data_IF_484521235271
#
_entry.id   IF_484521235271
#
_cell.length_a   1.000
_cell.length_b   1.000
_cell.length_c   1.000
_cell.angle_alpha   90.00
_cell.angle_beta   90.00
_cell.angle_gamma   90.00
#
_symmetry.space_group_name_H-M   'P 1'
#
loop_
_entity.id
_entity.type
_entity.pdbx_description
1 polymer ?
#
# COMPACT_ATOMS: atom_id res chain seq x y z
N UNK A 1 36.32 -23.10 -3.27
CA UNK A 1 35.69 -21.86 -4.22
C UNK A 1 34.54 -21.82 -5.45
N UNK A 2 33.65 -21.75 -4.80
CA UNK A 2 32.40 -21.82 -6.37
C UNK A 2 33.04 -20.23 -6.73
N UNK A 3 32.35 -20.19 -8.45
CA UNK A 3 32.53 -19.37 -8.72
C UNK A 3 31.34 -18.86 -9.65
N UNK A 4 30.05 -18.10 -8.96
CA UNK A 4 28.99 -18.31 -10.22
C UNK A 4 29.19 -16.62 -11.31
N UNK A 5 28.24 -17.39 -11.89
CA UNK A 5 28.24 -16.37 -13.08
C UNK A 5 26.96 -15.37 -13.34
N UNK A 6 26.24 -15.41 -11.85
CA UNK A 6 25.08 -14.24 -12.07
C UNK A 6 25.17 -14.43 -10.35
N UNK A 7 24.22 -13.98 -9.58
CA UNK A 7 23.64 -13.61 -8.32
C UNK A 7 22.41 -15.05 -8.05
N UNK A 8 21.79 -15.30 -9.07
CA UNK A 8 20.71 -16.31 -9.06
C UNK A 8 21.65 -18.14 -8.86
N UNK A 9 22.26 -18.24 -9.80
CA UNK A 9 23.42 -19.13 -9.59
C UNK A 9 24.40 -19.62 -8.42
N UNK A 10 24.61 -18.37 -8.35
CA UNK A 10 25.09 -18.47 -6.28
C UNK A 10 24.15 -19.02 -5.66
N UNK A 11 23.06 -18.00 -5.05
CA UNK A 11 22.29 -18.63 -4.24
C UNK A 11 21.52 -20.21 -4.93
N UNK A 12 21.30 -20.58 -5.92
CA UNK A 12 20.89 -22.01 -6.03
C UNK A 12 21.86 -22.82 -5.60
N UNK A 13 23.01 -22.39 -6.00
CA UNK A 13 24.17 -23.90 -5.30
C UNK A 13 24.35 -23.23 -3.57
N UNK A 14 24.05 -22.35 -3.21
CA UNK A 14 23.90 -22.64 -1.77
C UNK A 14 22.56 -23.30 -1.48
N UNK A 15 21.16 -23.10 -1.95
CA UNK A 15 20.79 -24.02 -1.75
C UNK A 15 20.46 -25.22 -1.81
N UNK A 16 21.36 -25.95 -2.77
CA UNK A 16 21.93 -27.26 -3.30
C UNK A 16 22.92 -27.59 -1.94
N UNK A 17 23.45 -26.28 -1.58
CA UNK A 17 24.84 -27.08 -0.37
C UNK A 17 23.92 -27.10 0.91
N UNK A 18 23.01 -26.45 1.14
CA UNK A 18 22.53 -26.30 2.60
C UNK A 18 21.30 -28.28 2.22
N UNK A 19 20.53 -28.48 1.26
CA UNK A 19 20.05 -29.66 0.81
C UNK A 19 20.83 -30.94 1.03
N UNK A 20 22.44 -31.29 0.75
CA UNK A 20 23.09 -32.04 0.52
C UNK A 20 23.91 -31.50 2.26
N UNK A 21 23.94 -30.45 3.10
CA UNK A 21 24.12 -30.19 4.68
C UNK A 21 23.00 -31.08 5.43
N UNK A 22 21.94 -31.11 5.01
CA UNK A 22 20.21 -31.73 5.40
C UNK A 22 20.18 -33.49 5.09
N UNK A 23 20.80 -33.97 4.12
CA UNK A 23 20.44 -35.18 3.53
C UNK A 23 20.85 -36.10 4.23
N UNK A 24 22.83 -35.62 3.75
CA UNK A 24 23.68 -36.48 3.82
C UNK A 24 24.40 -36.21 5.20
N UNK A 25 24.39 -35.43 5.95
CA UNK A 25 25.32 -35.03 7.21
C UNK A 25 24.47 -34.49 8.12
N UNK A 26 23.09 -35.04 8.65
CA UNK A 26 22.23 -34.76 9.74
C UNK A 26 22.06 -33.75 10.16
N UNK A 27 22.14 -32.40 9.46
CA UNK A 27 22.39 -30.71 9.64
C UNK A 27 20.53 -30.60 10.35
N UNK A 28 20.42 -30.00 11.31
CA UNK A 28 18.84 -29.00 10.78
C UNK A 28 18.65 -27.53 10.12
N UNK A 29 17.98 -27.42 9.58
CA UNK A 29 18.39 -26.01 8.88
C UNK A 29 18.84 -25.11 10.22
N UNK A 30 17.75 -24.89 11.64
CA UNK A 30 18.56 -23.72 11.88
C UNK A 30 19.57 -23.61 12.70
N UNK A 31 20.83 -25.35 12.22
CA UNK A 31 21.90 -25.13 12.33
C UNK A 31 22.91 -24.18 11.25
N UNK A 32 22.24 -24.04 10.33
CA UNK A 32 22.93 -23.01 8.49
C UNK A 32 22.44 -21.83 9.13
N UNK A 33 23.33 -21.23 8.53
CA UNK A 33 23.33 -19.52 8.58
C UNK A 33 24.00 -19.65 6.99
N UNK A 34 23.11 -18.53 6.67
CA UNK A 34 24.15 -17.65 4.84
C UNK A 34 24.12 -16.21 5.19
N UNK A 35 25.13 -15.67 5.26
CA UNK A 35 25.59 -14.31 5.44
C UNK A 35 25.88 -13.78 3.57
N UNK A 36 25.50 -12.56 4.06
CA UNK A 36 25.57 -11.65 2.62
C UNK A 36 25.95 -10.33 3.57
N UNK A 37 26.50 -9.83 2.15
CA UNK A 37 26.89 -8.09 2.64
C UNK A 37 26.05 -7.07 1.57
N UNK A 38 25.45 -7.62 0.97
CA UNK A 38 24.14 -6.90 -0.04
C UNK A 38 23.14 -7.52 0.67
N UNK A 39 22.06 -7.40 1.83
CA UNK A 39 20.76 -8.53 1.82
C UNK A 39 20.10 -7.94 0.85
N UNK A 40 19.58 -6.87 0.43
CA UNK A 40 18.74 -6.40 0.09
C UNK A 40 18.30 -6.54 -1.78
N UNK A 41 19.83 -6.95 -2.37
CA UNK A 41 19.66 -7.69 -3.58
C UNK A 41 19.57 -8.98 -2.84
N UNK A 42 19.93 -10.16 -2.27
CA UNK A 42 19.74 -11.09 -2.35
C UNK A 42 18.41 -11.92 -1.50
N UNK A 43 18.18 -10.83 -0.60
CA UNK A 43 16.88 -11.39 0.12
C UNK A 43 15.89 -11.72 -0.94
N UNK A 44 15.40 -11.01 -1.83
CA UNK A 44 14.51 -11.34 -2.51
C UNK A 44 14.67 -12.62 -3.40
N UNK A 45 15.89 -13.25 -3.88
CA UNK A 45 16.62 -14.49 -4.83
C UNK A 45 16.00 -15.28 -3.97
N UNK A 46 16.85 -15.46 -2.34
CA UNK A 46 16.72 -16.46 -1.51
C UNK A 46 15.63 -16.57 -1.32
N UNK A 47 14.42 -16.10 -0.85
CA UNK A 47 13.22 -16.00 -0.86
C UNK A 47 12.36 -16.97 -1.93
N UNK A 48 12.66 -16.63 -3.35
CA UNK A 48 12.39 -16.94 -4.65
C UNK A 48 12.89 -18.71 -4.43
N UNK A 49 13.89 -19.01 -4.62
CA UNK A 49 14.92 -20.04 -4.56
C UNK A 49 14.42 -21.09 -3.38
N UNK A 50 14.94 -20.64 -2.20
CA UNK A 50 14.36 -21.29 -1.36
C UNK A 50 13.66 -22.05 -1.06
N UNK A 51 12.18 -21.45 -1.61
CA UNK A 51 10.92 -21.23 -1.84
C UNK A 51 10.67 -22.64 -2.49
N UNK A 52 11.47 -22.75 -3.79
CA UNK A 52 11.09 -23.63 -4.38
C UNK A 52 11.79 -25.26 -4.69
N UNK A 53 12.60 -24.94 -3.51
CA UNK A 53 13.40 -26.15 -2.30
C UNK A 53 13.38 -26.13 -1.68
N UNK A 54 11.64 -26.12 -1.08
CA UNK A 54 11.37 -26.38 0.13
C UNK A 54 12.43 -25.90 1.34
N UNK A 55 12.89 -25.14 1.46
CA UNK A 55 13.87 -24.73 2.26
C UNK A 55 13.60 -23.54 3.48
N UNK A 56 13.19 -24.15 4.72
CA UNK A 56 12.63 -22.83 5.30
C UNK A 56 13.76 -21.76 5.68
N UNK A 57 13.67 -20.52 6.03
CA UNK A 57 14.49 -19.47 5.99
C UNK A 57 14.21 -18.45 6.64
N UNK A 58 14.41 -17.59 7.85
CA UNK A 58 14.23 -16.54 8.23
C UNK A 58 15.65 -15.30 7.84
N UNK A 59 15.31 -14.17 7.15
CA UNK A 59 15.66 -12.97 6.15
C UNK A 59 15.78 -11.97 7.83
N UNK A 60 16.92 -11.97 8.48
CA UNK A 60 16.58 -10.63 9.40
C UNK A 60 17.11 -9.32 8.40
N UNK A 61 15.57 -9.07 7.78
CA UNK A 61 16.07 -7.84 6.88
C UNK A 61 15.56 -6.66 7.74
N UNK A 62 16.05 -5.40 7.80
CA UNK A 62 14.85 -4.25 7.71
C UNK A 62 13.87 -3.84 6.59
N UNK A 63 12.26 -4.75 7.28
CA UNK A 63 11.61 -4.02 6.05
C UNK A 63 11.43 -2.68 5.78
N UNK A 64 11.33 -1.90 4.72
CA UNK A 64 11.57 -1.05 4.47
C UNK A 64 9.86 -0.33 4.82
N UNK A 65 10.17 0.63 5.40
CA UNK A 65 8.74 1.51 5.44
C UNK A 65 7.79 1.74 4.86
N UNK A 66 8.08 2.53 3.42
CA UNK A 66 7.85 2.55 2.28
C UNK A 66 7.07 1.50 1.34
N UNK A 67 7.34 0.50 2.27
CA UNK A 67 6.86 -1.18 1.65
C UNK A 67 5.36 -1.10 2.34
N UNK A 68 4.89 -0.43 3.78
CA UNK A 68 4.20 -0.34 4.38
C UNK A 68 2.83 -0.19 3.96
N UNK A 69 1.74 -1.58 3.26
CA UNK A 69 0.46 -0.88 2.82
C UNK A 69 -0.32 0.13 3.50
N UNK A 70 -0.48 0.52 4.34
CA UNK A 70 -1.37 2.43 4.69
C UNK A 70 -0.57 2.86 4.98
N UNK A 71 0.52 3.00 5.23
CA UNK A 71 1.81 4.38 4.62
C UNK A 71 1.76 4.69 3.19
N UNK A 72 1.56 3.87 2.48
CA UNK A 72 1.26 3.89 1.14
C UNK A 72 -0.12 4.14 0.69
N UNK A 73 -1.19 4.09 1.35
CA UNK A 73 -2.47 4.46 1.29
C UNK A 73 -2.42 5.98 1.94
N UNK A 74 -1.88 6.68 2.99
CA UNK A 74 -2.10 8.17 3.35
C UNK A 74 -0.89 8.64 2.67
N UNK A 75 -0.03 8.16 1.90
CA UNK A 75 1.04 9.03 1.34
C UNK A 75 0.05 9.23 -0.01
N UNK A 76 0.04 8.10 -1.09
CA UNK A 76 -1.43 8.09 -1.96
C UNK A 76 -2.92 9.39 -1.97
N UNK A 77 -2.94 9.58 -0.39
CA UNK A 77 -3.83 10.64 -0.05
C UNK A 77 -3.61 12.08 -0.28
N UNK A 78 -2.33 12.53 0.35
CA UNK A 78 -1.33 13.20 0.52
C UNK A 78 -0.59 13.70 -0.96
N UNK A 79 -0.38 12.34 -2.27
CA UNK A 79 -0.13 12.90 -3.18
C UNK A 79 -1.44 13.62 -4.22
N UNK A 80 -3.02 12.97 -3.72
CA UNK A 80 -4.10 13.63 -4.77
C UNK A 80 -3.71 15.34 -4.16
N UNK A 81 -3.48 15.69 -2.93
CA UNK A 81 -3.80 17.03 -2.25
C UNK A 81 -2.57 18.07 -3.56
N UNK A 82 -0.92 17.06 -3.12
CA UNK A 82 -0.29 18.06 -3.86
C UNK A 82 -0.44 17.95 -5.27
N UNK A 83 -0.70 17.04 -6.19
CA UNK A 83 -0.91 16.97 -7.42
C UNK A 83 -2.09 17.59 -8.00
N UNK A 84 -2.74 18.19 -7.12
CA UNK A 84 -4.12 19.08 -7.57
C UNK A 84 -5.29 18.07 -8.17
N UNK A 85 -5.02 16.71 -7.62
CA UNK A 85 -6.33 15.52 -8.20
C UNK A 85 -6.01 15.02 -9.79
N UNK A 86 -4.34 14.96 -10.10
CA UNK A 86 -3.88 14.40 -10.72
C UNK A 86 -4.63 12.99 -11.38
N UNK A 87 -4.89 12.26 -12.15
CA UNK A 87 -5.26 11.44 -12.97
C UNK A 87 -4.69 9.95 -11.77
N UNK A 88 -3.26 10.09 -12.15
CA UNK A 88 -2.17 9.06 -11.81
C UNK A 88 -2.48 8.97 -9.96
N UNK A 89 -2.76 10.25 -9.05
CA UNK A 89 -2.90 10.42 -7.93
C UNK A 89 -4.01 9.50 -7.06
N UNK A 90 -5.21 10.15 -8.31
CA UNK A 90 -6.14 9.33 -7.44
C UNK A 90 -6.50 7.74 -7.71
N UNK A 91 -5.78 7.50 -8.82
CA UNK A 91 -5.75 6.03 -9.23
C UNK A 91 -5.13 5.24 -8.60
N UNK A 92 -3.65 5.87 -7.91
CA UNK A 92 -2.67 5.22 -6.96
C UNK A 92 -3.37 4.79 -5.79
N UNK A 93 -4.29 5.92 -5.31
CA UNK A 93 -4.81 5.57 -3.85
C UNK A 93 -6.48 4.86 -4.11
N UNK A 94 -6.96 4.69 -5.01
CA UNK A 94 -7.58 3.34 -5.65
C UNK A 94 -7.65 2.13 -5.70
N UNK A 95 -6.19 2.02 -6.21
CA UNK A 95 -5.58 0.86 -6.68
C UNK A 95 -4.81 0.16 -4.97
N UNK A 96 -4.68 1.04 -3.97
CA UNK A 96 -4.03 0.62 -2.61
C UNK A 96 -5.22 -0.35 -2.22
N UNK A 97 -6.21 -0.40 -2.44
CA UNK A 97 -7.12 -1.52 -2.55
C UNK A 97 -8.09 -2.04 -1.14
N UNK A 98 -8.21 -0.26 -0.31
CA UNK A 98 -8.86 -0.55 1.05
C UNK A 98 -10.37 0.42 0.77
N UNK A 99 -10.79 0.95 -0.74
CA UNK A 99 -11.86 0.63 -1.14
C UNK A 99 -12.47 -0.56 -1.26
N UNK A 100 -14.04 -0.46 -0.90
CA UNK A 100 -14.86 -1.43 -0.91
C UNK A 100 -15.57 -1.13 -2.74
N UNK A 101 -14.57 -1.47 -3.66
CA UNK A 101 -14.86 -1.26 -5.15
C UNK A 101 -14.79 -2.27 -6.06
N UNK A 102 -15.33 -2.67 -6.46
CA UNK A 102 -15.03 -3.96 -7.73
C UNK A 102 -13.98 -3.42 -9.01
N UNK A 103 -13.17 -4.64 -8.60
CA UNK A 103 -12.38 -4.40 -10.03
C UNK A 103 -12.95 -3.77 -11.13
N UNK A 104 -13.70 -4.44 -11.53
CA UNK A 104 -14.38 -4.10 -12.79
C UNK A 104 -15.07 -2.73 -12.67
N UNK A 105 -15.57 -2.13 -11.50
CA UNK A 105 -15.87 -1.10 -11.16
C UNK A 105 -14.94 0.18 -11.26
N UNK A 106 -13.57 -0.02 -10.30
CA UNK A 106 -12.23 0.92 -10.75
C UNK A 106 -12.19 0.74 -12.29
N UNK A 107 -12.45 -0.11 -13.43
CA UNK A 107 -11.85 -0.29 -14.61
C UNK A 107 -12.82 0.71 -15.51
N UNK A 108 -14.14 0.45 -14.97
CA UNK A 108 -14.84 1.43 -15.71
C UNK A 108 -14.94 2.79 -15.39
N UNK A 109 -14.49 3.20 -14.24
CA UNK A 109 -14.09 4.31 -13.44
C UNK A 109 -12.80 4.88 -14.33
N UNK A 110 -11.98 4.27 -14.47
CA UNK A 110 -10.41 4.22 -15.04
C UNK A 110 -10.44 5.23 -16.14
N UNK A 111 -11.77 3.82 -17.05
CA UNK A 111 -11.72 4.15 -18.55
C UNK A 111 -12.53 5.52 -18.87
N UNK A 112 -13.45 5.83 -17.74
CA UNK A 112 -14.19 7.18 -18.06
C UNK A 112 -13.37 7.82 -18.07
N UNK A 113 -12.53 7.96 -16.84
CA UNK A 113 -11.84 8.90 -15.94
C UNK A 113 -10.52 9.47 -17.22
N UNK A 114 -9.75 8.58 -17.90
CA UNK A 114 -8.94 8.54 -19.19
C UNK A 114 -9.58 8.99 -20.45
N UNK A 115 -10.65 8.76 -20.72
CA UNK A 115 -11.24 9.25 -22.30
C UNK A 115 -11.63 10.75 -22.30
N UNK A 116 -11.71 10.82 -20.95
CA UNK A 116 -12.60 12.75 -20.80
C UNK A 116 -11.51 13.48 -19.96
N UNK A 117 -10.28 12.57 -19.87
CA UNK A 117 -9.50 13.44 -19.30
C UNK A 117 -9.44 14.08 -18.15
N UNK A 118 -10.21 13.87 -17.03
CA UNK A 118 -10.67 14.03 -15.61
C UNK A 118 -9.40 14.35 -15.11
N UNK A 119 -9.21 15.45 -14.52
CA UNK A 119 -8.56 16.24 -13.37
C UNK A 119 -8.85 17.29 -12.99
N UNK A 120 -8.01 17.38 -11.60
CA UNK A 120 -8.38 18.92 -10.76
C UNK A 120 -9.32 18.98 -10.23
N UNK A 121 -10.53 19.78 -10.41
CA UNK A 121 -11.27 20.03 -9.86
C UNK A 121 -13.00 19.33 -10.64
N UNK A 122 -12.52 18.91 -11.79
CA UNK A 122 -13.26 17.94 -12.24
C UNK A 122 -13.81 16.54 -11.51
N UNK A 123 -12.83 16.60 -10.19
CA UNK A 123 -13.18 15.59 -9.57
C UNK A 123 -13.98 15.43 -8.52
N UNK A 124 -14.62 16.69 -7.92
CA UNK A 124 -15.16 16.39 -7.16
C UNK A 124 -16.72 18.15 -7.24
N UNK A 125 -16.31 18.94 -8.41
CA UNK A 125 -16.74 19.57 -8.52
C UNK A 125 -18.45 19.75 -9.20
N UNK A 126 -18.66 18.98 -10.04
CA UNK A 126 -19.89 18.60 -10.52
C UNK A 126 -19.94 17.17 -10.90
N UNK A 127 -21.15 16.28 -11.29
CA UNK A 127 -21.33 15.20 -11.71
C UNK A 127 -20.42 14.97 -13.66
N UNK A 128 -20.15 13.77 -13.49
CA UNK A 128 -19.61 13.65 -14.84
C UNK A 128 -20.93 13.47 -16.08
N UNK A 129 -20.94 14.46 -17.29
CA UNK A 129 -22.16 14.01 -17.62
C UNK A 129 -21.65 13.95 -18.86
N UNK A 130 -20.05 13.60 -19.70
CA UNK A 130 -19.39 13.43 -20.97
C UNK A 130 -19.55 12.06 -21.49
N UNK A 131 -20.06 11.99 -22.65
CA UNK A 131 -20.79 10.81 -23.34
C UNK A 131 -21.04 10.95 -25.10
N UNK A 132 -20.23 10.48 -25.57
CA UNK A 132 -20.72 10.54 -27.25
C UNK A 132 -22.12 10.03 -27.64
N UNK A 133 -22.53 10.74 -28.36
CA UNK A 133 -24.44 10.56 -28.73
C UNK A 133 -24.56 8.75 -28.81
N UNK A 134 -23.94 8.08 -29.34
CA UNK A 134 -24.27 6.76 -29.65
C UNK A 134 -23.98 5.94 -28.75
N UNK A 135 -23.26 6.26 -27.33
CA UNK A 135 -22.51 4.44 -26.91
C UNK A 135 -22.63 4.93 -25.37
N UNK A 136 -23.41 5.65 -24.79
CA UNK A 136 -23.16 5.75 -23.26
C UNK A 136 -24.29 5.70 -22.37
N UNK A 137 -25.39 4.65 -22.25
CA UNK A 137 -26.30 4.51 -21.69
C UNK A 137 -26.29 5.66 -20.24
N UNK A 138 -27.74 6.03 -19.71
CA UNK A 138 -27.45 7.18 -18.66
C UNK A 138 -27.18 6.39 -17.42
N UNK A 139 -27.80 5.25 -17.70
CA UNK A 139 -27.65 4.71 -16.39
C UNK A 139 -25.58 4.22 -15.85
N UNK A 140 -25.17 4.27 -16.76
CA UNK A 140 -23.69 3.97 -16.87
C UNK A 140 -22.95 5.12 -16.15
N UNK A 141 -23.15 6.30 -16.63
CA UNK A 141 -23.02 7.83 -16.33
C UNK A 141 -23.58 7.81 -14.90
N UNK A 142 -24.26 7.51 -14.23
CA UNK A 142 -24.89 7.50 -13.28
C UNK A 142 -24.23 6.74 -12.04
N UNK A 143 -24.00 5.84 -12.64
CA UNK A 143 -23.24 4.71 -11.55
C UNK A 143 -21.96 5.23 -11.80
N UNK A 144 -21.17 5.12 -12.64
CA UNK A 144 -19.76 6.30 -12.57
C UNK A 144 -19.34 7.17 -11.17
N UNK A 145 -20.85 7.97 -11.37
CA UNK A 145 -20.90 9.12 -10.53
C UNK A 145 -20.81 8.24 -8.96
N UNK A 146 -21.59 7.47 -9.14
CA UNK A 146 -21.91 7.35 -7.57
C UNK A 146 -20.69 6.76 -7.19
N UNK A 147 -20.25 5.66 -7.90
CA UNK A 147 -18.63 5.29 -7.65
C UNK A 147 -17.39 6.64 -7.28
N UNK A 148 -17.58 7.43 -7.93
CA UNK A 148 -16.22 8.96 -8.18
C UNK A 148 -17.18 9.41 -6.51
N UNK A 149 -18.29 9.77 -6.24
CA UNK A 149 -18.71 10.23 -4.82
C UNK A 149 -18.38 9.11 -4.05
N UNK A 150 -18.30 7.88 -3.56
CA UNK A 150 -18.29 7.25 -2.71
C UNK A 150 -16.73 7.34 -2.65
N UNK A 151 -15.84 7.52 -3.50
CA UNK A 151 -14.36 7.99 -3.25
C UNK A 151 -13.87 9.38 -2.93
N UNK A 152 -14.49 9.88 -3.69
CA UNK A 152 -14.01 11.75 -3.58
C UNK A 152 -14.52 12.56 -2.44
N UNK A 153 -15.29 11.77 -1.87
CA UNK A 153 -16.24 12.52 -0.79
C UNK A 153 -15.61 12.80 0.41
N UNK A 154 -15.51 11.29 0.59
CA UNK A 154 -14.32 11.53 1.68
C UNK A 154 -13.05 12.28 2.04
N UNK A 155 -12.62 12.34 0.46
CA UNK A 155 -10.99 12.97 0.45
C UNK A 155 -11.58 14.59 0.48
N UNK A 156 -12.39 15.17 -0.09
CA UNK A 156 -12.56 16.22 -0.21
C UNK A 156 -12.87 16.84 1.36
N UNK A 157 -13.95 16.41 2.01
CA UNK A 157 -13.92 16.11 3.44
C UNK A 157 -12.27 16.53 4.25
N UNK A 158 -11.98 15.70 4.19
CA UNK A 158 -10.84 15.35 4.72
C UNK A 158 -9.16 17.22 3.79
N UNK A 159 -9.18 16.86 3.06
CA UNK A 159 -8.47 18.39 2.49
C UNK A 159 -9.32 19.81 3.73
N UNK A 160 -10.89 19.65 3.35
CA UNK A 160 -11.59 20.76 4.13
C UNK A 160 -10.98 20.79 5.56
N UNK A 161 -11.11 19.73 6.20
CA UNK A 161 -10.51 19.41 7.41
C UNK A 161 -8.82 20.13 7.62
N UNK A 162 -7.69 19.71 6.75
CA UNK A 162 -6.62 19.69 7.11
C UNK A 162 -6.58 20.98 6.29
N UNK A 163 -7.47 21.97 5.60
CA UNK A 163 -7.04 23.30 5.18
C UNK A 163 -6.45 24.34 6.08
N UNK A 164 -6.11 25.18 6.20
CA UNK A 164 -5.84 26.36 7.22
C UNK A 164 -4.90 26.32 8.10
N UNK A 165 -4.56 27.15 8.67
CA UNK A 165 -3.53 26.83 9.98
C UNK A 165 -3.84 26.21 10.92
N UNK A 166 -3.55 24.69 10.95
CA UNK A 166 -3.68 23.55 12.03
C UNK A 166 -2.69 23.71 12.47
N UNK A 167 -2.81 23.22 14.11
CA UNK A 167 -1.79 22.71 14.48
C UNK A 167 -1.24 21.08 14.14
N UNK A 168 0.18 20.50 14.60
CA UNK A 168 0.46 19.00 14.50
C UNK A 168 -0.79 17.98 14.62
N UNK A 169 -1.06 17.99 16.00
CA UNK A 169 -2.28 17.67 16.89
C UNK A 169 -3.15 17.47 15.94
N UNK A 170 -4.28 18.65 15.64
CA UNK A 170 -4.84 18.70 15.06
C UNK A 170 -5.03 17.90 13.43
N UNK A 171 -4.02 17.88 12.61
CA UNK A 171 -3.93 17.44 11.45
C UNK A 171 -3.77 16.20 11.73
N UNK A 172 -2.96 15.37 12.96
CA UNK A 172 -2.70 14.23 12.99
C UNK A 172 -4.22 13.72 13.52
N UNK A 173 -4.62 13.96 14.10
CA UNK A 173 -6.19 13.61 14.42
C UNK A 173 -7.47 13.37 13.43
N UNK A 174 -7.60 14.31 12.28
CA UNK A 174 -7.53 14.13 11.38
C UNK A 174 -7.36 13.27 10.30
N UNK A 175 -6.15 12.86 10.33
CA UNK A 175 -6.14 11.83 9.22
C UNK A 175 -6.23 10.51 10.15
N UNK A 176 -6.27 10.25 11.73
CA UNK A 176 -6.65 9.04 12.32
C UNK A 176 -8.53 9.31 12.30
N UNK A 177 -8.87 10.45 12.12
CA UNK A 177 -10.65 10.09 12.43
C UNK A 177 -11.11 10.01 10.85
N UNK A 178 -9.76 10.01 9.52
CA UNK A 178 -10.70 9.67 8.21
C UNK A 178 -10.14 8.19 8.28
N UNK A 179 -9.20 7.31 8.94
CA UNK A 179 -9.41 6.11 8.43
C UNK A 179 -10.01 5.33 9.27
N UNK A 180 -10.89 6.02 10.55
CA UNK A 180 -11.71 5.52 11.26
C UNK A 180 -13.09 5.38 10.88
N UNK A 181 -13.79 6.93 9.95
CA UNK A 181 -14.65 7.09 9.48
C UNK A 181 -14.93 6.05 8.11
N UNK A 182 -13.87 6.62 7.34
CA UNK A 182 -13.95 5.29 5.99
C UNK A 182 -13.42 3.74 6.89
N UNK A 183 -13.61 3.18 7.66
CA UNK A 183 -13.27 1.62 8.60
C UNK A 183 -11.98 1.04 7.86
N UNK A 184 -10.58 1.92 7.92
CA UNK A 184 -9.58 1.08 7.34
C UNK A 184 -9.22 0.26 8.46
N UNK A 185 -9.54 0.19 9.38
CA UNK A 185 -9.25 -0.63 10.40
C UNK A 185 -9.68 -2.06 10.22
N UNK A 186 -11.23 -1.64 9.98
CA UNK A 186 -11.70 -3.39 9.45
C UNK A 186 -10.97 -3.45 8.50
N UNK A 187 -11.37 -2.71 7.42
CA UNK A 187 -10.84 -3.13 5.71
C UNK A 187 -9.04 -4.17 6.34
N UNK A 188 -8.17 -3.86 7.42
CA UNK A 188 -7.10 -4.55 7.85
C UNK A 188 -7.49 -5.70 8.11
N UNK A 189 -8.28 -5.76 9.29
CA UNK A 189 -8.76 -6.66 9.92
C UNK A 189 -9.59 -8.20 8.79
N UNK A 190 -10.20 -7.82 7.87
CA UNK A 190 -10.79 -8.98 7.00
C UNK A 190 -9.30 -9.04 5.75
N UNK A 191 -8.78 -8.40 5.81
CA UNK A 191 -7.94 -8.50 4.82
C UNK A 191 -6.60 -9.75 5.37
N UNK A 192 -6.61 -9.44 6.72
CA UNK A 192 -5.39 -9.76 7.45
C UNK A 192 -6.22 -11.34 7.71
N UNK A 193 -7.70 -11.94 8.05
CA UNK A 193 -8.19 -12.97 8.17
C UNK A 193 -8.07 -13.79 6.75
N UNK A 194 -8.52 -13.17 5.71
CA UNK A 194 -8.22 -13.26 4.11
C UNK A 194 -6.77 -14.40 4.01
N UNK A 195 -5.84 -13.36 4.16
CA UNK A 195 -4.39 -14.00 3.87
C UNK A 195 -4.17 -14.64 4.95
N UNK A 196 -4.25 -15.00 6.16
CA UNK A 196 -4.07 -16.28 7.10
C UNK A 196 -4.84 -17.61 6.54
N UNK A 197 -6.21 -17.54 6.24
CA UNK A 197 -6.88 -18.07 5.64
C UNK A 197 -6.45 -19.04 4.35
N UNK A 198 -5.62 -18.13 3.32
CA UNK A 198 -5.02 -18.53 2.15
C UNK A 198 -3.54 -19.01 2.33
N UNK A 199 -3.16 -18.89 3.98
CA UNK A 199 -1.93 -19.75 4.51
C UNK A 199 -0.32 -18.19 3.94
N UNK A 200 -0.90 -17.29 3.54
CA UNK A 200 -0.12 -15.80 3.41
C UNK A 200 -0.18 -15.15 4.55
N UNK A 201 1.04 -16.60 5.65
CA UNK A 201 1.20 -15.18 7.07
C UNK A 201 1.94 -14.07 6.84
N UNK A 202 2.88 -14.59 6.00
CA UNK A 202 3.76 -13.31 6.25
C UNK A 202 3.48 -11.86 5.76
N UNK A 203 2.46 -11.77 4.31
CA UNK A 203 1.54 -10.68 4.26
C UNK A 203 0.86 -10.53 5.52
N UNK A 204 -0.12 -11.48 6.16
CA UNK A 204 -1.05 -10.91 6.96
C UNK A 204 -0.29 -10.06 8.31
N UNK A 205 1.00 -11.22 8.74
CA UNK A 205 1.64 -9.93 9.69
C UNK A 205 2.33 -8.52 9.05
N UNK A 206 2.24 -7.91 7.74
CA UNK A 206 2.39 -6.71 7.04
C UNK A 206 1.52 -6.10 7.51
N UNK A 207 -0.03 -6.54 7.26
CA UNK A 207 -0.91 -5.61 7.53
C UNK A 207 -1.58 -5.39 8.76
N UNK A 208 -1.01 -6.03 9.92
CA UNK A 208 -1.11 -5.82 11.26
C UNK A 208 -0.38 -5.11 11.71
N UNK A 209 1.08 -5.17 11.46
CA UNK A 209 2.12 -4.13 12.00
C UNK A 209 2.14 -2.48 11.10
N UNK A 210 1.16 -2.65 9.86
CA UNK A 210 0.62 -1.74 9.18
C UNK A 210 0.14 -0.38 9.71
N UNK A 211 -0.58 -1.04 10.49
CA UNK A 211 -1.69 0.47 11.92
C UNK A 211 -0.49 0.61 12.78
N UNK A 212 -0.27 -0.14 13.55
CA UNK A 212 0.78 -0.05 14.19
C UNK A 212 2.14 0.82 14.29
N UNK A 213 2.43 0.91 13.20
CA UNK A 213 3.41 1.49 12.58
C UNK A 213 2.95 3.35 12.21
N UNK A 214 1.91 3.31 11.53
CA UNK A 214 0.74 4.69 11.60
C UNK A 214 0.88 5.44 12.62
N UNK A 215 -0.04 4.59 13.97
CA UNK A 215 -0.20 5.18 14.86
C UNK A 215 0.94 5.89 15.67
N UNK A 216 2.18 5.06 15.42
CA UNK A 216 3.15 5.60 16.33
C UNK A 216 3.84 6.61 15.67
N UNK A 217 3.52 6.56 14.27
CA UNK A 217 4.49 8.09 13.42
C UNK A 217 3.00 9.34 13.61
N UNK A 218 1.83 9.02 13.98
CA UNK A 218 1.17 9.92 14.50
C UNK A 218 1.32 10.60 15.87
N UNK A 219 1.67 9.62 16.66
CA UNK A 219 1.64 9.97 17.97
C UNK A 219 2.86 10.81 18.25
N UNK A 220 4.57 10.36 17.50
CA UNK A 220 5.25 11.18 17.46
C UNK A 220 5.36 12.35 17.02
N UNK A 221 4.72 12.82 15.89
CA UNK A 221 4.55 14.19 15.55
C UNK A 221 3.88 14.98 16.50
N UNK A 222 2.68 14.33 17.03
CA UNK A 222 1.83 15.24 18.50
C UNK A 222 2.93 15.26 19.70
N UNK A 223 3.52 14.28 19.87
CA UNK A 223 4.92 14.49 20.92
C UNK A 223 5.80 15.60 20.48
N UNK A 224 6.14 15.92 19.62
CA UNK A 224 7.34 16.33 19.36
C UNK A 224 6.65 17.84 19.17
N UNK A 225 5.83 17.78 17.90
CA UNK A 225 5.25 19.44 17.39
C UNK A 225 3.74 19.67 17.78
N UNK A 226 3.35 18.70 18.57
CA UNK A 226 1.62 19.05 19.36
C UNK A 226 1.16 20.46 19.12
N UNK A 227 1.27 21.69 19.53
CA UNK A 227 0.84 23.07 19.76
C UNK A 227 1.60 23.75 18.41
N UNK A 228 2.61 23.49 17.66
CA UNK A 228 3.10 23.76 16.81
C UNK A 228 2.52 24.10 15.15
N UNK A 229 2.06 25.54 15.39
CA UNK A 229 0.77 25.76 13.89
C UNK A 229 2.02 25.26 12.73
N UNK A 230 1.01 24.12 11.89
CA UNK A 230 2.06 23.72 10.88
C UNK A 230 0.92 24.10 9.63
N UNK A 231 1.88 24.16 8.25
CA UNK A 231 0.73 24.05 7.34
C UNK A 231 1.06 22.70 6.64
N UNK A 232 -0.33 22.26 6.04
CA UNK A 232 -0.65 20.66 5.47
C UNK A 232 0.69 20.43 4.97
N UNK A 233 1.20 21.46 4.28
CA UNK A 233 2.06 21.13 3.24
C UNK A 233 3.48 20.93 3.93
N UNK A 234 3.65 21.02 4.96
CA UNK A 234 4.82 21.40 5.95
C UNK A 234 4.55 19.94 6.86
N UNK A 235 3.42 19.66 7.33
CA UNK A 235 3.19 18.01 8.06
C UNK A 235 3.59 17.39 7.17
#
# INVERSE_FOLDING_TARGET
MFLANNQYSEIEEVARRILELVRSKKFRYRDISVITKNIDVYSNLCRAIFKEYDIPVFIDEKRDLSQNILVKYLISILDIFARNWSYDSVFNYIKCGFLNITPSDIYLLENYALKWEIKGSKWYKADWNFHDEDSTGKAKIDHINELRRKIVTPLVELKNNLSGNKTAKQISENLYNFLIKNNIDKVLESKIKELNDMQKVDIAAEYETSWKIVMQVLDEIVLVFGDENITFESY
#
